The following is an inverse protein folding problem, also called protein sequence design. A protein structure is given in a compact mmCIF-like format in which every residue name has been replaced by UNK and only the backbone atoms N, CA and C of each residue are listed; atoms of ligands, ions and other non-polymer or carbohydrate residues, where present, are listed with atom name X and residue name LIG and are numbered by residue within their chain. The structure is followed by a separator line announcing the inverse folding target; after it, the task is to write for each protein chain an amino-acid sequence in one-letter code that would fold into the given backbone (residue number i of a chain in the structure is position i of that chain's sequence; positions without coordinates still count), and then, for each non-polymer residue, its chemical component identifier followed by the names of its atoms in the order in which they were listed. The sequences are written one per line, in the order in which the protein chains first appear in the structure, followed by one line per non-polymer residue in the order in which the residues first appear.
data_IF_723256206334
#
_entry.id   IF_723256206334
#
_cell.length_a   1.000
_cell.length_b   1.000
_cell.length_c   1.000
_cell.angle_alpha   90.00
_cell.angle_beta   90.00
_cell.angle_gamma   90.00
#
_symmetry.space_group_name_H-M   'P 1'
#
loop_
_entity.id
_entity.type
_entity.pdbx_description
1 polymer ?
#
# COMPACT_ATOMS: atom_id res chain seq x y z
N UNK A 1 29.28 71.14 -3.34
CA UNK A 1 30.37 70.98 -2.55
C UNK A 1 30.31 69.26 -2.02
N UNK A 2 31.26 68.73 -1.21
CA UNK A 2 31.92 67.23 -1.09
C UNK A 2 30.30 66.38 -0.19
N UNK A 3 29.99 65.68 -0.64
CA UNK A 3 30.23 64.49 -0.11
C UNK A 3 30.05 62.89 -0.46
N UNK A 4 30.94 61.73 -0.10
CA UNK A 4 31.18 60.41 -0.48
C UNK A 4 30.67 59.72 0.31
N UNK A 5 30.10 58.48 -0.10
CA UNK A 5 30.41 57.23 1.03
C UNK A 5 29.00 55.88 0.51
N UNK A 6 29.92 54.52 0.52
CA UNK A 6 29.32 53.69 -0.07
C UNK A 6 29.60 52.19 0.78
N UNK A 7 29.03 50.93 1.28
CA UNK A 7 28.34 50.01 0.45
C UNK A 7 27.29 49.15 1.13
N UNK A 8 26.60 48.23 0.17
CA UNK A 8 25.96 46.68 0.11
C UNK A 8 26.56 46.40 1.94
N UNK A 9 25.90 45.60 2.77
CA UNK A 9 25.98 44.36 3.66
C UNK A 9 24.00 43.02 2.72
N UNK A 10 24.70 42.23 2.99
CA UNK A 10 24.16 41.00 2.16
C UNK A 10 23.93 39.96 3.26
N UNK A 11 22.87 39.20 3.49
CA UNK A 11 22.79 37.98 4.49
C UNK A 11 21.64 37.01 3.61
N UNK A 12 22.25 35.45 4.02
CA UNK A 12 21.63 34.63 3.85
C UNK A 12 21.22 33.90 5.84
N UNK A 13 20.30 33.51 5.67
CA UNK A 13 19.79 32.20 6.60
C UNK A 13 19.96 32.31 8.18
N UNK A 14 19.12 31.25 8.51
CA UNK A 14 19.46 30.16 10.06
C UNK A 14 18.89 30.89 11.35
N UNK A 15 17.99 30.05 11.71
CA UNK A 15 17.91 29.60 13.43
C UNK A 15 17.83 31.04 14.70
N UNK A 16 16.40 30.75 15.08
CA UNK A 16 16.38 30.73 16.11
C UNK A 16 16.37 31.53 17.67
N UNK A 17 15.47 32.59 17.98
CA UNK A 17 15.76 32.25 19.54
C UNK A 17 14.58 32.25 20.40
N UNK A 18 14.39 32.11 21.77
CA UNK A 18 12.76 32.35 22.55
C UNK A 18 13.47 33.14 23.67
N UNK A 19 12.64 33.94 24.47
CA UNK A 19 11.64 33.64 25.11
C UNK A 19 10.80 35.05 25.75
N UNK A 20 9.24 34.83 26.24
CA UNK A 20 8.71 34.93 27.30
C UNK A 20 8.85 36.69 27.90
N UNK A 21 7.47 37.56 28.01
CA UNK A 21 6.61 37.83 29.22
C UNK A 21 7.07 39.17 29.88
N UNK A 22 5.94 39.54 29.49
CA UNK A 22 4.66 40.69 30.84
C UNK A 22 4.20 41.88 30.23
N UNK A 23 3.13 42.06 30.70
CA UNK A 23 1.76 41.46 31.58
C UNK A 23 0.72 42.66 31.66
N UNK A 24 -0.08 43.05 30.74
CA UNK A 24 -1.20 43.89 31.60
C UNK A 24 -2.59 43.24 31.13
N UNK A 25 -3.65 43.16 31.54
CA UNK A 25 -5.15 43.00 31.23
C UNK A 25 -5.63 43.89 31.98
N UNK A 26 -7.58 44.27 31.10
CA UNK A 26 -7.77 43.22 29.98
C UNK A 26 -8.64 43.71 29.21
N UNK A 27 -9.49 43.35 28.46
CA UNK A 27 -10.83 43.14 27.90
C UNK A 27 -11.19 42.71 26.83
N UNK A 28 -12.06 41.75 26.73
CA UNK A 28 -12.73 40.62 26.19
C UNK A 28 -13.38 41.17 25.11
N UNK A 29 -13.04 41.09 23.93
CA UNK A 29 -13.89 41.38 22.56
C UNK A 29 -13.73 40.28 21.58
N UNK A 30 -14.91 39.43 21.82
CA UNK A 30 -14.84 38.15 20.62
C UNK A 30 -15.58 38.65 19.52
N UNK A 31 -14.56 38.69 18.32
CA UNK A 31 -15.13 39.25 16.88
C UNK A 31 -15.61 37.74 16.07
N UNK A 32 -16.56 37.43 15.95
CA UNK A 32 -17.16 36.23 15.18
C UNK A 32 -16.86 36.30 13.50
N UNK A 33 -15.81 35.56 13.09
CA UNK A 33 -15.50 35.31 11.65
C UNK A 33 -16.81 34.96 11.00
N UNK A 34 -17.17 36.06 10.27
CA UNK A 34 -18.35 35.86 8.96
C UNK A 34 -17.23 35.23 7.85
N UNK A 35 -16.85 34.32 7.29
CA UNK A 35 -16.46 34.27 5.96
C UNK A 35 -16.87 34.95 4.79
N UNK A 36 -16.46 35.95 4.54
CA UNK A 36 -17.00 36.78 3.09
C UNK A 36 -15.51 36.37 2.37
N UNK A 37 -15.76 35.62 1.27
CA UNK A 37 -14.07 35.16 0.48
C UNK A 37 -14.34 36.76 -0.36
N UNK A 38 -12.76 37.43 -0.17
CA UNK A 38 -12.39 38.49 -0.95
C UNK A 38 -11.04 38.36 -1.10
N UNK A 39 -10.36 37.77 -2.73
CA UNK A 39 -8.92 38.39 -2.58
C UNK A 39 -8.45 39.39 -2.84
N UNK A 40 -7.36 39.71 -2.59
CA UNK A 40 -7.23 41.06 -2.71
C UNK A 40 -6.42 42.12 -4.38
N UNK A 41 -6.76 43.06 -4.31
CA UNK A 41 -6.52 43.52 -6.04
C UNK A 41 -4.50 43.86 -5.87
N UNK A 42 -4.35 43.76 -6.73
CA UNK A 42 -3.36 44.73 -6.86
C UNK A 42 -3.09 45.57 -8.07
N UNK A 43 -2.69 46.99 -7.67
CA UNK A 43 -2.44 47.94 -8.37
C UNK A 43 -1.38 48.03 -9.28
N UNK A 44 -2.04 48.42 -10.81
CA UNK A 44 -1.18 49.25 -11.84
C UNK A 44 -1.64 49.88 -12.35
N UNK A 45 -1.13 51.26 -12.23
CA UNK A 45 -1.54 52.79 -12.94
C UNK A 45 -0.75 52.48 -14.16
N UNK A 46 -1.24 52.53 -15.12
CA UNK A 46 -0.49 52.68 -16.62
C UNK A 46 -1.27 53.89 -17.21
N UNK A 47 -0.53 54.62 -17.35
CA UNK A 47 -1.34 55.80 -17.93
C UNK A 47 -0.62 56.91 -19.32
N UNK A 48 -1.39 55.83 -20.71
CA UNK A 48 -0.94 56.84 -22.00
C UNK A 48 -2.22 56.88 -22.43
N UNK A 49 -2.80 58.02 -22.94
CA UNK A 49 -3.52 58.43 -23.88
C UNK A 49 -3.27 58.50 -25.12
N UNK A 50 -4.11 57.69 -26.02
CA UNK A 50 -3.86 57.77 -27.98
C UNK A 50 -5.58 58.07 -28.17
N UNK A 51 -5.55 59.38 -29.24
CA UNK A 51 -6.77 59.96 -29.19
C UNK A 51 -7.24 58.44 -30.61
N UNK A 52 -9.65 58.62 -30.31
CA UNK A 52 -9.58 58.10 -31.38
C UNK A 52 -10.26 59.55 -32.07
N UNK A 53 -9.85 58.58 -33.63
CA UNK A 53 -10.44 59.31 -34.92
C UNK A 53 -10.77 58.45 -35.73
N UNK A 54 -11.75 57.86 -36.27
CA UNK A 54 -11.73 57.18 -37.70
C UNK A 54 -13.61 56.33 -37.67
N UNK A 55 -13.94 56.78 -38.60
CA UNK A 55 -15.49 56.14 -38.95
C UNK A 55 -15.22 55.54 -40.27
N UNK A 56 -15.56 54.51 -39.74
CA UNK A 56 -15.71 53.33 -41.09
C UNK A 56 -16.97 52.39 -40.72
N UNK A 57 -17.96 52.60 -41.66
CA UNK A 57 -19.26 51.86 -42.10
C UNK A 57 -19.04 50.48 -42.52
N UNK A 58 -18.73 49.38 -42.17
CA UNK A 58 -18.90 48.05 -42.75
C UNK A 58 -19.21 46.99 -42.41
N UNK A 59 -20.27 46.12 -42.98
CA UNK A 59 -21.14 45.31 -42.21
C UNK A 59 -20.47 44.04 -42.17
N UNK A 60 -20.55 43.33 -40.61
CA UNK A 60 -20.65 41.40 -41.15
C UNK A 60 -19.81 40.74 -41.36
N UNK A 61 -19.01 39.97 -40.35
CA UNK A 61 -19.51 38.65 -40.24
C UNK A 61 -18.00 37.91 -39.40
N UNK A 62 -17.76 38.58 -38.03
CA UNK A 62 -16.68 37.49 -37.08
C UNK A 62 -17.56 37.25 -36.39
N UNK A 63 -19.41 36.56 -36.07
CA UNK A 63 -19.64 36.53 -35.04
C UNK A 63 -20.51 34.93 -35.43
N UNK A 64 -19.32 34.15 -35.75
CA UNK A 64 -19.59 32.34 -35.99
C UNK A 64 -18.35 31.89 -35.70
N UNK A 65 -17.08 32.49 -35.38
CA UNK A 65 -16.17 31.33 -34.97
C UNK A 65 -15.98 30.99 -33.77
N UNK A 66 -16.63 31.12 -32.70
CA UNK A 66 -16.55 30.93 -31.51
C UNK A 66 -16.90 29.92 -30.63
N UNK A 67 -18.19 29.33 -31.43
CA UNK A 67 -18.99 28.29 -31.07
C UNK A 67 -18.25 26.53 -31.57
N UNK A 68 -16.48 26.74 -31.33
CA UNK A 68 -16.11 25.85 -32.12
C UNK A 68 -15.35 25.20 -30.67
N UNK A 69 -15.01 26.09 -29.31
CA UNK A 69 -14.06 25.39 -28.59
C UNK A 69 -15.25 24.80 -27.25
N UNK A 70 -14.95 23.49 -26.62
CA UNK A 70 -15.83 23.19 -25.56
C UNK A 70 -15.32 24.04 -24.54
N UNK A 71 -16.28 24.71 -23.87
CA UNK A 71 -16.05 26.04 -22.56
C UNK A 71 -15.50 24.51 -21.64
N UNK A 72 -14.42 24.78 -21.48
CA UNK A 72 -13.52 24.41 -20.28
C UNK A 72 -14.01 23.86 -19.10
N UNK A 73 -15.67 24.47 -18.83
CA UNK A 73 -16.08 23.50 -17.18
C UNK A 73 -16.78 22.72 -17.91
N UNK A 74 -17.15 22.17 -19.03
CA UNK A 74 -18.17 20.92 -19.60
C UNK A 74 -17.33 19.72 -20.00
N UNK A 75 -15.33 20.02 -19.59
CA UNK A 75 -15.12 18.32 -20.39
C UNK A 75 -13.92 18.55 -18.94
N UNK A 76 -14.67 17.91 -18.04
CA UNK A 76 -13.11 17.97 -16.79
C UNK A 76 -12.59 16.37 -16.17
N UNK A 77 -13.72 15.20 -17.42
CA UNK A 77 -13.12 14.24 -16.83
C UNK A 77 -11.44 13.70 -17.80
N UNK A 78 -10.61 14.75 -18.04
CA UNK A 78 -9.78 14.69 -18.75
C UNK A 78 -8.39 14.15 -17.58
N UNK A 79 -9.06 14.14 -16.33
CA UNK A 79 -7.97 13.19 -15.29
C UNK A 79 -8.61 12.27 -14.75
N UNK A 80 -8.11 10.70 -15.20
CA UNK A 80 -8.20 9.63 -15.04
C UNK A 80 -7.85 9.65 -13.55
N UNK A 81 -8.33 8.80 -12.70
CA UNK A 81 -8.06 8.07 -11.47
C UNK A 81 -6.65 7.49 -11.38
N UNK A 82 -5.77 7.19 -11.10
CA UNK A 82 -4.40 6.53 -11.23
C UNK A 82 -5.17 5.36 -10.02
N UNK A 83 -4.72 4.01 -9.99
CA UNK A 83 -5.07 3.05 -9.16
C UNK A 83 -3.40 2.75 -8.46
N UNK A 84 -3.28 2.06 -7.66
CA UNK A 84 -2.12 1.31 -7.27
C UNK A 84 -2.37 -0.02 -7.60
N UNK A 85 -1.38 -0.37 -8.27
CA UNK A 85 -1.21 -2.36 -8.58
C UNK A 85 -2.17 -2.15 -10.09
N UNK A 86 -2.03 -1.26 -10.55
CA UNK A 86 -3.01 -1.30 -11.92
C UNK A 86 -3.04 -0.32 -13.11
N UNK A 87 -3.47 -0.35 -14.16
CA UNK A 87 -3.54 0.13 -15.53
C UNK A 87 -4.82 0.87 -15.91
N UNK A 88 -4.90 1.51 -16.57
CA UNK A 88 -6.40 2.04 -17.32
C UNK A 88 -5.96 2.23 -18.75
N UNK A 89 -7.05 2.19 -19.34
CA UNK A 89 -7.22 2.57 -20.38
C UNK A 89 -8.69 3.06 -21.20
N UNK A 90 -8.52 4.44 -22.07
CA UNK A 90 -9.40 4.76 -22.47
C UNK A 90 -10.52 4.36 -23.69
N UNK A 91 -11.18 3.57 -23.58
CA UNK A 91 -12.38 2.62 -24.27
C UNK A 91 -13.29 3.33 -24.62
N UNK A 92 -13.49 4.72 -24.70
CA UNK A 92 -14.38 5.78 -25.27
C UNK A 92 -14.46 5.62 -26.91
N UNK A 93 -15.95 5.56 -27.54
CA UNK A 93 -15.99 5.51 -29.06
C UNK A 93 -16.06 6.98 -29.71
N UNK A 94 -15.60 7.12 -30.79
CA UNK A 94 -14.91 8.68 -31.51
C UNK A 94 -16.85 9.29 -31.49
N UNK A 95 -17.92 8.24 -31.90
CA UNK A 95 -19.13 9.06 -31.92
C UNK A 95 -19.97 9.01 -30.82
N UNK A 96 -19.46 8.82 -29.80
CA UNK A 96 -20.17 9.17 -28.25
C UNK A 96 -19.68 10.35 -27.75
N UNK A 97 -20.07 10.97 -26.70
CA UNK A 97 -20.26 11.85 -26.02
C UNK A 97 -19.61 12.17 -24.53
N UNK A 98 -18.79 10.68 -24.42
CA UNK A 98 -18.90 10.30 -22.86
C UNK A 98 -17.33 9.32 -23.10
N UNK A 99 -17.17 9.57 -22.11
CA UNK A 99 -15.35 8.90 -21.65
C UNK A 99 -15.63 7.77 -21.11
N UNK A 100 -14.92 6.62 -21.30
CA UNK A 100 -14.97 5.26 -20.87
C UNK A 100 -13.87 4.98 -20.80
N UNK A 101 -13.42 4.21 -19.38
CA UNK A 101 -12.14 4.52 -18.99
C UNK A 101 -12.62 2.54 -18.66
N UNK A 102 -11.38 1.78 -18.50
CA UNK A 102 -11.44 0.58 -18.26
C UNK A 102 -9.86 0.11 -17.43
N UNK A 103 -10.52 -0.48 -16.18
CA UNK A 103 -9.12 -0.27 -15.53
C UNK A 103 -8.94 -2.10 -15.55
N UNK A 104 -7.59 -2.61 -15.17
CA UNK A 104 -6.70 -3.94 -14.90
C UNK A 104 -5.93 -3.86 -13.97
N UNK A 105 -5.61 -4.92 -13.54
CA UNK A 105 -4.51 -4.52 -11.70
C UNK A 105 -3.60 -5.33 -12.81
N UNK A 106 -2.34 -4.95 -12.00
CA UNK A 106 -0.83 -5.68 -12.54
C UNK A 106 -1.35 -7.62 -11.68
N UNK A 107 -0.34 -8.13 -12.47
CA UNK A 107 -0.36 -9.46 -12.22
C UNK A 107 -0.19 -9.55 -10.48
N UNK A 108 -1.19 -10.63 -9.50
CA UNK A 108 -0.67 -10.67 -8.42
C UNK A 108 -2.12 -9.81 -7.64
N UNK A 109 -2.70 -9.08 -8.57
CA UNK A 109 -3.97 -8.52 -7.72
C UNK A 109 -4.53 -8.93 -8.42
N UNK A 110 -6.21 -8.65 -7.99
CA UNK A 110 -7.45 -8.89 -8.39
C UNK A 110 -8.33 -7.89 -8.25
N UNK A 111 -8.89 -7.60 -9.28
CA UNK A 111 -9.97 -6.32 -9.19
C UNK A 111 -10.97 -6.02 -8.53
N UNK A 112 -11.07 -5.09 -7.41
CA UNK A 112 -12.31 -5.03 -6.80
C UNK A 112 -13.32 -3.64 -6.97
N UNK A 113 -14.31 -3.39 -7.37
CA UNK A 113 -14.85 -2.24 -8.14
C UNK A 113 -15.55 -3.04 -9.48
N UNK A 114 -15.59 -1.33 -9.60
CA UNK A 114 -16.64 -1.18 -11.03
C UNK A 114 -15.40 -1.51 -12.09
N UNK A 115 -14.79 -2.45 -13.02
CA UNK A 115 -14.04 -2.54 -14.10
C UNK A 115 -14.23 -1.39 -14.83
N UNK A 116 -14.93 -0.94 -15.78
CA UNK A 116 -15.74 0.13 -16.48
C UNK A 116 -16.15 1.33 -15.61
N UNK A 117 -15.42 2.72 -15.75
CA UNK A 117 -16.26 3.65 -15.18
C UNK A 117 -16.34 4.44 -16.55
N UNK A 118 -17.89 5.42 -16.59
CA UNK A 118 -17.69 6.39 -17.64
C UNK A 118 -18.24 7.58 -16.79
N UNK A 119 -17.65 8.51 -18.01
CA UNK A 119 -18.04 10.15 -17.54
C UNK A 119 -19.10 10.66 -18.37
N UNK A 120 -19.91 11.29 -17.47
CA UNK A 120 -21.20 11.89 -18.01
C UNK A 120 -21.58 13.26 -17.44
N UNK A 121 -21.84 14.78 -18.01
CA UNK A 121 -21.90 15.59 -17.66
C UNK A 121 -20.79 16.37 -16.71
N UNK A 122 -19.37 15.93 -16.87
CA UNK A 122 -17.87 15.95 -15.97
C UNK A 122 -18.22 14.95 -14.18
N UNK A 123 -19.35 14.25 -14.41
CA UNK A 123 -19.36 13.01 -13.00
C UNK A 123 -18.90 11.48 -13.59
N UNK A 124 -18.10 11.11 -13.09
CA UNK A 124 -17.69 9.42 -13.36
C UNK A 124 -19.26 8.39 -12.54
N UNK A 125 -19.54 7.51 -13.14
CA UNK A 125 -20.68 7.04 -13.08
C UNK A 125 -20.15 6.31 -11.76
N UNK A 126 -19.15 5.87 -11.18
CA UNK A 126 -18.50 5.01 -10.08
C UNK A 126 -17.17 5.70 -9.96
N UNK A 127 -16.45 5.28 -8.46
CA UNK A 127 -15.24 5.20 -8.14
C UNK A 127 -14.31 4.74 -8.54
N UNK A 128 -12.97 4.92 -9.08
CA UNK A 128 -12.35 3.81 -9.88
C UNK A 128 -12.15 2.60 -8.29
N UNK A 129 -11.94 1.21 -9.10
CA UNK A 129 -11.41 0.38 -8.53
C UNK A 129 -10.60 0.41 -7.84
N UNK A 130 -10.50 -1.12 -6.92
CA UNK A 130 -9.16 -1.07 -5.97
C UNK A 130 -8.50 -2.34 -6.45
N UNK A 131 -7.17 -2.39 -6.87
CA UNK A 131 -6.12 -3.69 -6.72
C UNK A 131 -6.34 -4.14 -5.87
N UNK A 132 -6.41 -5.52 -5.25
CA UNK A 132 -5.97 -5.70 -3.94
C UNK A 132 -4.71 -7.13 -4.19
N UNK A 133 -3.66 -7.25 -3.33
CA UNK A 133 -2.83 -8.03 -3.41
C UNK A 133 -3.56 -9.74 -3.05
N UNK A 134 -3.34 -10.77 -4.13
CA UNK A 134 -3.05 -11.97 -3.78
C UNK A 134 -2.13 -12.65 -3.40
N UNK A 135 -2.23 -13.95 -1.97
CA UNK A 135 -1.19 -14.18 -1.55
C UNK A 135 -1.34 -15.77 -2.09
N UNK A 136 -0.48 -16.32 -2.45
CA UNK A 136 -0.81 -17.76 -3.05
C UNK A 136 -0.76 -18.49 -1.80
N UNK A 137 -1.32 -19.67 -1.61
CA UNK A 137 -1.66 -21.07 -0.73
C UNK A 137 0.19 -21.51 -0.29
N UNK A 138 0.64 -21.14 0.69
CA UNK A 138 1.98 -21.65 1.21
C UNK A 138 2.19 -22.90 1.58
N UNK A 139 3.18 -23.28 1.40
CA UNK A 139 3.31 -24.81 1.24
C UNK A 139 3.74 -24.87 2.91
N UNK A 140 3.35 -25.83 4.12
CA UNK A 140 3.49 -26.32 4.92
C UNK A 140 3.55 -27.67 5.53
N UNK A 141 5.08 -27.89 5.47
CA UNK A 141 6.00 -29.41 6.15
C UNK A 141 4.78 -29.62 7.28
N UNK A 142 3.95 -31.09 6.85
CA UNK A 142 3.49 -31.30 8.53
C UNK A 142 2.15 -30.56 8.52
N UNK A 143 1.13 -30.37 7.85
CA UNK A 143 0.42 -29.18 8.03
C UNK A 143 -0.09 -28.60 6.88
N UNK A 144 -1.13 -27.35 7.59
CA UNK A 144 -2.04 -27.02 6.10
C UNK A 144 -3.11 -25.78 6.77
N UNK A 145 -3.70 -25.50 5.87
CA UNK A 145 -4.29 -23.92 6.64
C UNK A 145 -6.05 -24.43 7.13
N UNK A 146 -6.88 -23.39 7.88
CA UNK A 146 -7.85 -24.09 7.86
C UNK A 146 -9.15 -24.04 7.13
N UNK A 147 -8.42 -23.17 5.85
CA UNK A 147 -9.09 -23.14 4.90
C UNK A 147 -8.33 -23.54 3.56
N UNK A 148 -8.62 -24.53 2.85
CA UNK A 148 -8.16 -24.88 2.03
C UNK A 148 -8.25 -24.79 0.15
N UNK A 149 -7.64 -22.99 0.34
CA UNK A 149 -8.39 -22.72 -1.13
C UNK A 149 -6.66 -22.40 -1.69
N UNK A 150 -6.48 -21.97 -3.21
CA UNK A 150 -5.09 -22.02 -3.75
C UNK A 150 -4.71 -20.70 -3.62
N UNK A 151 -5.79 -19.54 -3.25
CA UNK A 151 -5.08 -17.84 -3.22
C UNK A 151 -6.07 -17.59 -2.47
N UNK A 152 -5.63 -16.38 -1.74
CA UNK A 152 -6.45 -15.78 -0.91
C UNK A 152 -6.11 -14.03 -0.60
N UNK A 153 -7.34 -13.60 -0.81
CA UNK A 153 -7.39 -11.82 -1.20
C UNK A 153 -7.20 -10.63 0.23
N UNK A 154 -6.79 -9.85 -0.23
CA UNK A 154 -5.98 -9.42 1.21
C UNK A 154 -7.23 -8.43 1.73
N UNK A 155 -7.14 -8.16 2.87
CA UNK A 155 -6.60 -8.68 4.31
C UNK A 155 -6.87 -10.04 4.38
N UNK A 156 -7.34 -10.92 3.95
CA UNK A 156 -7.53 -12.15 4.96
C UNK A 156 -6.62 -13.42 5.69
N UNK A 157 -7.18 -13.63 6.89
CA UNK A 157 -6.47 -14.46 7.20
C UNK A 157 -6.88 -15.75 7.61
N UNK A 158 -5.84 -16.33 7.65
CA UNK A 158 -6.00 -18.01 7.77
C UNK A 158 -5.19 -18.53 9.11
N UNK A 159 -5.44 -19.76 9.66
CA UNK A 159 -4.91 -20.39 10.67
C UNK A 159 -4.11 -21.61 10.28
N UNK A 160 -3.08 -21.42 10.98
CA UNK A 160 -2.12 -22.62 10.55
C UNK A 160 -2.64 -23.99 11.59
N UNK A 161 -2.92 -24.98 10.90
CA UNK A 161 -2.88 -26.03 11.59
C UNK A 161 -2.06 -27.02 11.16
N UNK A 162 -0.71 -28.07 12.32
CA UNK A 162 -0.33 -28.53 12.44
C UNK A 162 -0.95 -30.37 11.89
N UNK A 163 0.14 -31.40 11.56
CA UNK A 163 -0.76 -32.69 11.55
C UNK A 163 -0.57 -33.07 13.11
N UNK A 164 -1.11 -34.50 13.32
CA UNK A 164 -1.28 -34.89 14.40
C UNK A 164 0.07 -35.07 15.13
N UNK A 165 0.95 -34.92 16.65
CA UNK A 165 1.77 -34.50 16.63
C UNK A 165 2.82 -33.35 16.59
N UNK A 166 2.75 -32.23 15.50
CA UNK A 166 3.53 -31.69 15.52
C UNK A 166 2.76 -30.06 16.19
N UNK A 167 3.84 -29.49 16.80
CA UNK A 167 3.04 -28.05 17.24
C UNK A 167 3.81 -26.54 16.47
N UNK A 168 3.28 -25.94 16.29
CA UNK A 168 2.72 -24.40 15.58
C UNK A 168 4.38 -23.72 15.91
N UNK A 169 5.26 -23.63 15.29
CA UNK A 169 6.63 -22.70 15.70
C UNK A 169 6.31 -21.66 14.56
N UNK A 170 5.76 -20.23 15.48
CA UNK A 170 5.31 -18.69 14.75
C UNK A 170 4.43 -17.97 14.90
N UNK A 171 3.96 -17.69 14.40
CA UNK A 171 2.26 -16.95 14.84
C UNK A 171 1.37 -18.26 14.03
N UNK A 172 0.21 -18.86 14.80
CA UNK A 172 -0.47 -19.58 14.17
C UNK A 172 -1.56 -19.25 13.12
N UNK A 173 -1.59 -17.44 13.39
CA UNK A 173 -2.61 -16.71 12.24
C UNK A 173 -1.97 -16.00 11.43
N UNK A 174 -1.74 -16.12 9.91
CA UNK A 174 -1.14 -15.52 9.11
C UNK A 174 -2.09 -14.46 7.67
N UNK A 175 -1.66 -13.21 7.55
CA UNK A 175 -2.98 -12.68 6.98
C UNK A 175 -2.25 -12.16 5.93
N UNK A 176 -2.81 -12.27 4.56
CA UNK A 176 -2.38 -11.94 3.32
C UNK A 176 -1.94 -9.95 3.07
N UNK A 177 -1.01 -10.30 3.03
CA UNK A 177 -0.87 -8.42 3.20
C UNK A 177 -0.61 -7.70 1.92
N UNK A 178 -0.59 -6.34 1.92
CA UNK A 178 -0.66 -5.43 0.33
C UNK A 178 0.14 -5.93 -0.71
N UNK A 179 1.37 -6.37 -0.20
CA UNK A 179 2.54 -6.89 -1.11
C UNK A 179 2.33 -8.64 -2.09
N UNK A 180 1.37 -9.14 -1.61
CA UNK A 180 1.02 -9.75 -2.24
C UNK A 180 1.84 -11.36 -0.82
N UNK A 181 1.90 -11.32 0.29
CA UNK A 181 3.05 -11.85 0.83
C UNK A 181 2.41 -11.73 2.28
N UNK A 182 2.64 -12.85 2.73
CA UNK A 182 2.10 -13.59 4.26
C UNK A 182 2.57 -13.23 4.92
N UNK A 183 2.06 -12.52 5.86
CA UNK A 183 2.41 -11.88 7.45
C UNK A 183 1.77 -11.67 8.66
N UNK A 184 1.99 -12.85 10.16
CA UNK A 184 3.60 -12.83 9.68
C UNK A 184 4.02 -13.93 8.83
N UNK A 185 5.57 -13.91 8.95
CA UNK A 185 6.01 -15.40 8.25
C UNK A 185 5.44 -16.70 8.14
N UNK A 186 5.22 -17.52 7.57
CA UNK A 186 4.54 -18.44 7.23
C UNK A 186 5.54 -19.79 8.64
N UNK A 187 4.44 -19.89 9.69
CA UNK A 187 5.29 -20.53 10.96
C UNK A 187 5.67 -22.05 10.18
N UNK A 188 6.23 -22.67 11.16
CA UNK A 188 7.24 -24.17 10.73
C UNK A 188 6.16 -25.04 11.79
N UNK A 189 5.46 -26.18 11.35
CA UNK A 189 4.91 -27.34 12.20
C UNK A 189 6.38 -27.97 12.41
N UNK A 190 6.64 -28.19 13.70
CA UNK A 190 7.67 -29.12 14.29
C UNK A 190 7.31 -29.88 15.33
N UNK A 191 7.46 -31.28 15.28
CA UNK A 191 7.21 -32.15 16.08
C UNK A 191 7.11 -31.97 17.66
N UNK A 192 6.14 -31.91 18.65
CA UNK A 192 6.05 -31.40 19.96
C UNK A 192 6.37 -32.45 20.80
N UNK A 193 7.21 -32.42 21.76
CA UNK A 193 7.83 -33.19 22.50
C UNK A 193 6.84 -33.72 23.54
N UNK A 194 6.70 -35.01 23.70
CA UNK A 194 5.95 -35.51 25.09
C UNK A 194 6.43 -35.36 26.38
N UNK A 195 6.19 -34.52 27.05
CA UNK A 195 6.52 -33.92 28.29
C UNK A 195 6.90 -35.54 29.12
N UNK A 196 7.99 -36.02 28.98
CA UNK A 196 8.16 -37.33 30.49
C UNK A 196 9.62 -37.58 30.35
N UNK A 197 10.21 -37.51 29.11
CA UNK A 197 11.30 -38.17 28.51
C UNK A 197 12.60 -38.05 29.84
N UNK A 198 12.36 -37.13 30.46
CA UNK A 198 13.77 -36.71 31.39
C UNK A 198 14.13 -38.15 32.16
N UNK A 199 14.19 -39.36 32.34
CA UNK A 199 14.16 -40.02 32.97
C UNK A 199 14.58 -41.05 32.24
N UNK A 200 14.93 -41.77 31.00
CA UNK A 200 15.28 -42.85 30.20
C UNK A 200 16.80 -43.35 30.13
N UNK A 201 17.38 -43.65 31.12
CA UNK A 201 18.40 -44.19 31.41
C UNK A 201 18.20 -45.55 31.11
N UNK A 202 17.55 -46.72 30.52
CA UNK A 202 17.07 -47.32 29.96
C UNK A 202 17.06 -47.60 28.38
N UNK A 203 17.83 -48.41 27.64
CA UNK A 203 18.44 -48.01 26.31
C UNK A 203 16.98 -48.56 25.23
N UNK A 204 16.42 -49.50 26.06
CA UNK A 204 14.94 -49.19 25.15
C UNK A 204 13.73 -48.62 25.17
N UNK A 205 13.68 -48.08 26.34
CA UNK A 205 12.91 -46.50 25.79
C UNK A 205 13.36 -45.46 25.41
N UNK A 206 14.42 -45.40 25.39
CA UNK A 206 15.08 -43.98 24.59
C UNK A 206 14.56 -43.97 23.24
N UNK A 207 14.08 -45.29 22.63
CA UNK A 207 13.45 -44.80 21.20
C UNK A 207 11.75 -43.82 21.47
N UNK A 208 11.52 -44.24 22.93
CA UNK A 208 9.78 -43.58 22.91
C UNK A 208 10.72 -41.85 22.85
N UNK A 209 11.61 -41.61 23.26
CA UNK A 209 11.75 -40.16 23.94
C UNK A 209 12.37 -39.58 22.34
N UNK A 210 12.71 -40.58 21.10
CA UNK A 210 13.12 -39.26 20.28
C UNK A 210 12.73 -38.77 19.43
N UNK A 211 12.70 -36.88 18.91
CA UNK A 211 12.03 -35.84 18.66
C UNK A 211 11.39 -36.54 17.47
N UNK A 212 12.64 -36.78 16.15
CA UNK A 212 11.42 -36.99 14.89
C UNK A 212 11.73 -38.75 14.41
N UNK A 213 10.41 -39.03 14.35
CA UNK A 213 10.74 -40.64 13.23
C UNK A 213 11.69 -40.89 12.69
N UNK A 214 12.42 -39.84 11.78
CA UNK A 214 13.91 -40.23 11.29
C UNK A 214 14.64 -40.22 12.36
N UNK A 215 15.15 -39.56 13.17
CA UNK A 215 15.56 -39.67 14.97
C UNK A 215 15.65 -41.38 15.25
N UNK A 216 14.23 -42.05 15.68
CA UNK A 216 13.92 -42.84 15.96
C UNK A 216 14.72 -44.42 14.99
N UNK A 217 14.51 -43.99 13.48
CA UNK A 217 15.08 -45.02 12.63
C UNK A 217 17.01 -45.09 12.74
N UNK A 218 17.27 -43.57 13.21
CA UNK A 218 18.83 -43.44 12.55
C UNK A 218 19.42 -44.20 14.20
N UNK A 219 18.67 -44.10 15.56
CA UNK A 219 19.23 -44.62 16.35
C UNK A 219 18.75 -46.27 16.96
N UNK A 220 17.56 -46.53 16.21
CA UNK A 220 17.31 -47.90 15.98
C UNK A 220 18.57 -49.17 14.72
N UNK A 221 19.00 -48.00 14.29
CA UNK A 221 20.02 -48.67 12.75
C UNK A 221 21.55 -48.41 14.07
N UNK A 222 22.16 -47.59 15.09
CA UNK A 222 22.83 -47.80 15.70
C UNK A 222 22.07 -48.65 16.55
N UNK A 223 21.53 -48.97 17.51
CA UNK A 223 21.40 -49.92 18.25
C UNK A 223 21.49 -51.39 17.78
N UNK A 224 21.13 -51.45 16.34
CA UNK A 224 21.22 -52.83 15.46
C UNK A 224 22.81 -53.06 15.78
N UNK A 225 23.39 -52.14 15.06
CA UNK A 225 25.14 -52.52 14.83
C UNK A 225 25.77 -52.75 16.12
N UNK A 226 25.44 -52.01 17.10
CA UNK A 226 26.15 -52.22 18.56
C UNK A 226 25.55 -53.32 19.02
N UNK A 227 24.56 -54.44 18.55
CA UNK A 227 24.43 -55.87 19.04
C UNK A 227 25.02 -56.30 17.91
N UNK A 228 25.50 -56.72 16.98
CA UNK A 228 26.25 -57.15 15.96
C UNK A 228 27.77 -56.91 16.34
N UNK A 229 28.03 -55.88 16.51
CA UNK A 229 29.39 -55.82 17.08
C UNK A 229 29.47 -56.70 18.38
N UNK A 230 28.58 -56.34 19.25
CA UNK A 230 28.43 -57.22 20.62
C UNK A 230 28.75 -59.24 20.23
N UNK A 231 27.65 -59.36 19.42
CA UNK A 231 28.30 -60.91 18.96
C UNK A 231 28.85 -60.97 18.36
N UNK A 232 30.10 -60.23 17.66
CA UNK A 232 31.63 -60.49 17.37
C UNK A 232 32.54 -60.70 18.16
N UNK A 233 32.13 -59.72 19.15
CA UNK A 233 33.70 -59.99 20.27
C UNK A 233 32.75 -61.00 21.09
N UNK A 234 32.07 -61.29 21.32
CA UNK A 234 31.43 -62.70 22.28
C UNK A 234 32.11 -63.66 21.37
N UNK A 235 32.32 -64.06 19.71
CA UNK A 235 32.37 -65.34 18.92
C UNK A 235 34.05 -65.10 18.99
N UNK A 236 35.19 -64.36 19.38
CA UNK A 236 36.21 -64.59 19.32
C UNK A 236 36.34 -65.08 20.63
N UNK A 237 35.77 -65.35 22.00
CA UNK A 237 36.03 -65.50 23.31
C UNK A 237 35.90 -67.27 23.59
#
# INVERSE_FOLDING_TARGET
MLRIAVTTVHLRGVSHFQTFSSAHHPLWLNIYVSSSNTYPRLVQEGKHEVQLQGVFPTLRLLGVLSLLQCPSVLCDCKIFPSIAHGSYEDVSSFFSYTTVVQYECDEGYVLVGEPKITCRDSYWSSSAPKCKALCLKPEIENGGLSVNEDQYVEPETVTVQCDDGYGVVGSQNITCSENGIWFPEVPKCKWEYQMGCEQVLAGNKLLQCLPNPEDVKRALEVYRLSLAIGHLINSQT
#
